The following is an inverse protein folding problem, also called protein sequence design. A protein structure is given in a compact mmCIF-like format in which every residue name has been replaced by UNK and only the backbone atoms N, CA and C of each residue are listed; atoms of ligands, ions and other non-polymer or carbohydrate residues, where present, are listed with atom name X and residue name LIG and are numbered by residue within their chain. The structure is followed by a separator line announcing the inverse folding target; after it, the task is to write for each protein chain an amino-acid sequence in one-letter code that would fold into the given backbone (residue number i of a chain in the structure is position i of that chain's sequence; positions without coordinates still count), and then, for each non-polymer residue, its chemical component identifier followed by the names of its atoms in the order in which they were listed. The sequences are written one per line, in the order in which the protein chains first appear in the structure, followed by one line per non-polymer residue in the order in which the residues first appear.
data_IF_863058936912
#
_entry.id   IF_863058936912
#
_cell.length_a   1.000
_cell.length_b   1.000
_cell.length_c   1.000
_cell.angle_alpha   90.00
_cell.angle_beta   90.00
_cell.angle_gamma   90.00
#
_symmetry.space_group_name_H-M   'P 1'
#
loop_
_entity.id
_entity.type
_entity.pdbx_description
1 polymer ?
#
# COMPACT_ATOMS: atom_id res chain seq x y z
N UNK A 1 -1.64 -11.73 10.38
CA UNK A 1 -0.27 -11.10 9.55
C UNK A 1 0.99 -11.36 10.29
N UNK A 2 1.95 -11.95 9.56
CA UNK A 2 3.48 -12.78 10.40
C UNK A 2 3.76 -11.86 11.20
N UNK A 3 4.43 -12.36 12.66
CA UNK A 3 5.05 -11.77 13.20
C UNK A 3 6.65 -11.72 12.57
N UNK A 4 7.09 -10.15 13.05
CA UNK A 4 8.44 -9.86 12.48
C UNK A 4 9.04 -10.75 13.51
N UNK A 5 10.26 -11.39 12.90
CA UNK A 5 11.03 -12.66 13.70
C UNK A 5 12.38 -11.40 14.31
N UNK A 6 12.48 -11.87 15.30
CA UNK A 6 13.65 -11.22 16.25
C UNK A 6 15.00 -11.48 15.14
N UNK A 7 15.51 -11.96 14.00
CA UNK A 7 16.26 -12.44 13.06
C UNK A 7 16.48 -11.39 11.88
N UNK A 8 14.43 -10.61 11.93
CA UNK A 8 14.65 -9.69 10.91
C UNK A 8 15.52 -8.53 10.91
N UNK A 9 16.13 -7.99 10.01
CA UNK A 9 17.07 -6.50 9.60
C UNK A 9 16.30 -5.61 9.08
N UNK A 10 15.53 -4.85 10.27
CA UNK A 10 14.27 -3.79 9.39
C UNK A 10 15.08 -2.56 9.23
N UNK A 11 15.69 -2.35 7.64
CA UNK A 11 16.42 -1.73 7.13
C UNK A 11 16.08 -1.02 5.91
N UNK A 12 15.70 0.42 5.63
CA UNK A 12 14.93 1.10 4.76
C UNK A 12 15.29 0.45 3.16
N UNK A 13 16.27 -0.71 3.08
CA UNK A 13 16.91 -1.54 1.96
C UNK A 13 15.91 -2.47 1.54
N UNK A 14 14.85 -2.83 2.89
CA UNK A 14 13.83 -4.46 3.08
C UNK A 14 12.59 -3.98 2.81
N UNK A 15 12.34 -3.52 1.10
CA UNK A 15 11.13 -3.01 0.16
C UNK A 15 9.79 -4.26 0.62
N UNK A 16 10.12 -5.80 0.85
CA UNK A 16 9.14 -6.37 1.17
C UNK A 16 9.11 -7.01 2.11
N UNK A 17 9.56 -6.05 3.31
CA UNK A 17 9.12 -6.09 5.03
C UNK A 17 8.66 -5.06 4.69
N UNK A 18 8.82 -3.28 4.67
CA UNK A 18 8.47 -2.55 5.12
C UNK A 18 7.01 -2.09 4.31
N UNK A 19 7.22 -2.94 3.03
CA UNK A 19 5.53 -2.57 2.10
C UNK A 19 4.63 -3.27 3.02
N UNK A 20 4.61 -3.62 3.64
CA UNK A 20 3.33 -4.68 4.79
C UNK A 20 3.18 -3.78 5.66
N UNK A 21 3.97 -2.46 5.66
CA UNK A 21 3.10 -1.67 6.89
C UNK A 21 2.94 -0.42 6.79
N UNK A 22 2.69 -0.30 5.56
CA UNK A 22 1.90 0.80 4.85
C UNK A 22 0.35 -0.06 4.29
N UNK A 23 -0.53 1.27 4.26
CA UNK A 23 -1.63 0.65 3.18
C UNK A 23 -1.75 1.70 2.23
N UNK A 24 -2.53 1.20 1.10
CA UNK A 24 -2.61 1.09 -0.21
C UNK A 24 -2.80 2.78 -0.71
N UNK A 25 -2.68 3.47 0.51
CA UNK A 25 -2.60 5.13 0.02
C UNK A 25 -1.00 5.60 0.33
N UNK A 26 -0.02 5.09 0.72
CA UNK A 26 0.58 5.42 1.36
C UNK A 26 0.89 5.37 2.85
N UNK A 27 0.16 5.42 3.87
CA UNK A 27 -0.31 6.06 4.85
C UNK A 27 0.79 4.80 5.92
N UNK A 28 1.62 5.22 6.96
CA UNK A 28 1.87 4.34 7.88
C UNK A 28 1.10 3.71 8.81
N UNK A 29 0.87 2.01 9.05
CA UNK A 29 -0.14 1.65 9.79
C UNK A 29 -0.04 1.84 11.50
N UNK A 30 -0.58 2.18 12.09
CA UNK A 30 -0.72 2.00 13.54
C UNK A 30 0.21 0.66 14.39
N UNK A 31 0.86 1.04 15.38
CA UNK A 31 1.26 -0.32 15.99
C UNK A 31 0.19 -1.33 16.32
N UNK A 32 -1.03 -1.05 16.90
CA UNK A 32 -2.01 -1.47 17.15
C UNK A 32 -2.88 -2.91 16.39
N UNK A 33 -2.67 -1.87 15.21
CA UNK A 33 -2.93 -2.84 13.38
C UNK A 33 -2.29 -4.10 12.96
N UNK A 34 -0.09 -3.32 13.34
CA UNK A 34 0.90 -3.86 12.96
C UNK A 34 0.43 -5.25 14.47
N UNK A 35 0.08 -4.90 15.14
CA UNK A 35 0.74 -5.67 16.32
C UNK A 35 2.23 -5.96 16.57
N UNK A 36 2.81 -5.23 16.78
CA UNK A 36 4.53 -4.90 17.01
C UNK A 36 4.13 -4.51 18.54
N UNK A 37 5.71 -5.17 18.98
CA UNK A 37 6.64 -4.24 19.55
C UNK A 37 6.68 -2.32 19.98
N UNK A 38 6.81 -2.00 20.80
CA UNK A 38 7.26 -0.19 20.32
C UNK A 38 8.62 0.05 20.10
N UNK A 39 9.58 -0.88 20.29
CA UNK A 39 10.97 -0.52 19.73
C UNK A 39 10.94 -1.13 17.98
N UNK A 40 10.12 -2.53 17.69
CA UNK A 40 10.08 -2.44 16.03
C UNK A 40 9.46 -1.82 15.31
N UNK A 41 8.09 -1.35 16.24
CA UNK A 41 7.24 0.35 15.08
C UNK A 41 8.26 1.36 14.84
N UNK A 42 8.94 2.19 16.03
CA UNK A 42 9.91 3.02 15.90
C UNK A 42 10.45 2.57 14.43
N UNK A 43 11.50 1.00 14.83
CA UNK A 43 12.60 1.31 13.67
C UNK A 43 12.14 0.85 12.29
N UNK A 44 10.48 0.43 12.04
CA UNK A 44 10.45 0.30 10.76
C UNK A 44 9.71 1.70 10.49
N UNK A 45 9.25 2.55 11.14
CA UNK A 45 8.91 3.93 11.07
C UNK A 45 9.80 5.07 10.40
N UNK A 46 11.46 4.91 11.09
CA UNK A 46 12.39 5.44 10.59
C UNK A 46 12.65 4.92 9.19
N UNK A 47 12.52 3.56 9.15
CA UNK A 47 13.13 2.69 7.83
C UNK A 47 12.20 3.32 6.45
N UNK A 48 11.13 3.14 6.89
CA UNK A 48 9.73 3.48 5.82
C UNK A 48 9.77 5.51 5.60
N UNK A 49 10.60 6.22 6.69
CA UNK A 49 10.79 7.78 6.28
C UNK A 49 11.91 7.77 5.48
N UNK A 50 13.03 7.04 5.45
CA UNK A 50 13.85 6.95 4.85
C UNK A 50 14.35 6.59 3.21
N UNK A 51 13.20 5.33 3.49
CA UNK A 51 12.50 4.45 2.08
C UNK A 51 11.86 6.08 1.28
N UNK A 52 11.07 6.73 1.72
CA UNK A 52 10.39 8.04 1.32
C UNK A 52 11.21 8.89 0.75
N UNK A 53 12.17 9.49 1.33
CA UNK A 53 13.46 10.58 1.29
C UNK A 53 14.14 10.09 0.08
N UNK A 54 14.52 8.99 0.00
CA UNK A 54 15.25 7.69 -1.25
C UNK A 54 14.29 7.75 -2.47
N UNK A 55 12.97 8.04 -2.25
CA UNK A 55 11.99 7.87 -3.53
C UNK A 55 11.79 6.34 -3.72
N UNK A 56 12.15 5.39 -3.01
CA UNK A 56 11.99 3.52 -2.36
C UNK A 56 10.49 3.57 -2.46
N UNK A 57 9.85 4.63 -1.54
CA UNK A 57 8.24 4.80 -1.55
C UNK A 57 7.35 5.63 -1.66
N UNK A 58 6.36 5.97 -1.99
CA UNK A 58 5.73 6.65 -1.94
C UNK A 58 5.45 7.98 -1.13
N UNK A 59 4.85 9.40 -0.73
CA UNK A 59 4.41 9.70 0.45
C UNK A 59 2.87 9.86 0.49
N UNK A 60 2.17 9.86 -0.87
CA UNK A 60 1.12 9.46 -1.19
C UNK A 60 0.31 9.49 -2.53
N UNK A 61 -0.27 7.66 -2.31
CA UNK A 61 -0.69 7.12 -3.61
C UNK A 61 -2.08 7.59 -4.21
N UNK A 62 -2.43 8.30 -4.64
CA UNK A 62 -3.40 8.76 -5.70
C UNK A 62 -4.12 7.69 -6.13
N UNK A 63 -4.88 7.44 -5.54
CA UNK A 63 -6.03 5.76 -5.93
C UNK A 63 -6.79 6.50 -7.16
N UNK A 64 -6.40 7.68 -7.50
CA UNK A 64 -7.72 8.08 -8.98
C UNK A 64 -7.03 7.48 -10.03
N UNK A 65 -6.37 7.04 -10.27
CA UNK A 65 -5.50 7.27 -11.63
C UNK A 65 -6.14 5.46 -12.33
N UNK A 66 -7.17 4.48 -11.56
CA UNK A 66 -7.01 3.12 -12.20
C UNK A 66 -8.50 2.84 -12.75
N UNK A 67 -9.49 3.96 -12.79
CA UNK A 67 -10.39 3.71 -12.56
C UNK A 67 -10.85 4.31 -13.93
N UNK A 68 -9.99 4.35 -15.20
CA UNK A 68 -9.89 4.54 -16.17
C UNK A 68 -9.78 4.03 -17.72
N UNK A 69 -9.66 2.74 -17.41
CA UNK A 69 -9.33 1.40 -18.52
C UNK A 69 -10.52 0.37 -18.81
N UNK A 70 -11.30 0.46 -18.04
CA UNK A 70 -12.26 -0.74 -18.02
C UNK A 70 -14.35 0.16 -18.88
N UNK A 71 -14.03 0.71 -19.96
CA UNK A 71 -15.09 1.04 -20.29
C UNK A 71 -14.96 1.20 -21.65
N UNK A 72 -14.28 0.19 -22.57
CA UNK A 72 -14.52 0.23 -23.87
C UNK A 72 -14.87 -1.73 -24.35
N UNK A 73 -16.60 -1.41 -23.99
CA UNK A 73 -17.27 -2.66 -24.75
C UNK A 73 -18.37 -1.96 -24.52
N UNK A 74 -18.71 -1.18 -25.79
CA UNK A 74 -20.20 -1.08 -26.31
C UNK A 74 -20.63 -2.69 -27.28
N UNK A 75 -21.47 -3.22 -26.68
CA UNK A 75 -22.56 -3.71 -27.41
C UNK A 75 -24.06 -2.86 -27.55
N UNK A 76 -24.43 -2.17 -28.81
CA UNK A 76 -25.64 -1.67 -28.83
C UNK A 76 -26.54 -3.26 -29.17
N UNK A 77 -27.40 -3.56 -28.49
CA UNK A 77 -28.71 -4.37 -28.47
C UNK A 77 -30.11 -3.03 -29.06
N UNK A 78 -30.54 -2.80 -30.43
CA UNK A 78 -31.50 -2.75 -30.97
C UNK A 78 -32.46 -2.49 -30.26
N UNK A 79 -32.96 -1.53 -29.84
CA UNK A 79 -34.70 -1.16 -29.65
C UNK A 79 -35.56 -2.33 -30.50
N UNK A 80 -36.43 -2.66 -29.42
CA UNK A 80 -38.24 -2.75 -30.22
C UNK A 80 -39.11 -2.44 -29.01
N UNK A 81 -39.51 -1.55 -29.77
CA UNK A 81 -40.88 -0.66 -29.54
C UNK A 81 -42.03 -1.38 -30.16
N UNK A 82 -43.33 -2.55 -29.11
CA UNK A 82 -44.03 -3.17 -29.40
C UNK A 82 -44.65 -3.07 -27.68
N UNK A 83 -46.04 -2.84 -27.50
CA UNK A 83 -46.91 -2.09 -28.08
C UNK A 83 -47.73 -1.53 -27.04
#
# INVERSE_FOLDING_TARGET
MPPIQSGDQIDYRNMSLISRFISEQGKILSRRVNRLTLKQQRLITIAIKQARILSSLPFLNNEKQFERSESTARTTVLRTRKK
#
